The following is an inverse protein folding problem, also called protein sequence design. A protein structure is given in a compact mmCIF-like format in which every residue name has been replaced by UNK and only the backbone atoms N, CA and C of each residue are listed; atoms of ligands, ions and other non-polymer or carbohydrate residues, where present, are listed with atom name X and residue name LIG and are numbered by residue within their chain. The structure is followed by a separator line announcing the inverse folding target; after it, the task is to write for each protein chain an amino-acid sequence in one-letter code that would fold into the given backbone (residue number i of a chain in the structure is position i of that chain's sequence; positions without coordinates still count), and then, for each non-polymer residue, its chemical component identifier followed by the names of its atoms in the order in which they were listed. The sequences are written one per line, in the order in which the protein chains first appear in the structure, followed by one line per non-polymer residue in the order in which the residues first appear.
data_IF_337903759886
#
_entry.id   IF_337903759886
#
_cell.length_a   1.000
_cell.length_b   1.000
_cell.length_c   1.000
_cell.angle_alpha   90.00
_cell.angle_beta   90.00
_cell.angle_gamma   90.00
#
_symmetry.space_group_name_H-M   'P 1'
#
loop_
_entity.id
_entity.type
_entity.pdbx_description
1 polymer ?
#
# COMPACT_ATOMS: atom_id res chain seq x y z
N UNK A 1 -4.13 9.85 -7.42
CA UNK A 1 -4.35 8.68 -7.13
C UNK A 1 -3.82 8.03 -5.81
N UNK A 2 -3.87 6.94 -4.69
CA UNK A 2 -3.54 6.84 -3.83
C UNK A 2 -3.64 5.24 -4.04
N UNK A 3 -2.36 4.63 -3.76
CA UNK A 3 -2.85 2.74 -4.11
C UNK A 3 -2.14 2.70 -2.21
N UNK A 4 -2.95 1.99 -1.08
CA UNK A 4 -2.00 1.56 0.09
C UNK A 4 -1.78 -0.27 -0.19
N UNK A 5 -0.73 -0.69 0.18
CA UNK A 5 0.02 -1.13 -0.14
C UNK A 5 0.25 -1.65 -1.40
N UNK A 6 0.84 -0.69 -1.98
CA UNK A 6 1.26 -0.51 -3.01
C UNK A 6 2.19 -0.51 -3.67
N UNK A 7 3.15 -1.19 -2.46
CA UNK A 7 4.70 -2.13 -3.02
C UNK A 7 4.07 -3.88 -3.41
N UNK A 8 2.87 -4.08 -2.85
CA UNK A 8 2.66 -5.41 -2.56
C UNK A 8 2.63 -6.19 -4.61
N UNK A 9 2.08 -7.11 -4.67
CA UNK A 9 1.99 -7.94 -6.00
C UNK A 9 0.72 -7.34 -6.29
N UNK A 10 -0.47 -6.77 -5.58
CA UNK A 10 -1.85 -6.48 -6.23
C UNK A 10 -1.73 -5.15 -6.36
N UNK A 11 -1.76 -4.36 -5.02
CA UNK A 11 -1.29 -3.16 -5.46
C UNK A 11 -0.19 -2.48 -6.38
N UNK A 12 0.51 -2.67 -6.59
CA UNK A 12 2.05 -2.67 -7.87
C UNK A 12 1.31 -2.61 -8.76
N UNK A 13 0.70 -3.40 -9.09
CA UNK A 13 0.14 -3.58 -10.99
C UNK A 13 -0.87 -2.64 -11.14
N UNK A 14 -2.03 -2.55 -9.84
CA UNK A 14 -2.85 -1.89 -9.80
C UNK A 14 -3.00 -0.47 -10.08
N UNK A 15 -1.32 0.23 -9.32
CA UNK A 15 -0.69 1.96 -9.43
C UNK A 15 -0.43 1.77 -10.90
N UNK A 16 0.48 0.66 -11.47
CA UNK A 16 1.30 1.13 -12.60
C UNK A 16 0.55 1.37 -13.47
N UNK A 17 -0.64 0.86 -13.83
CA UNK A 17 -1.74 0.84 -14.87
C UNK A 17 -2.09 1.89 -15.64
N UNK A 18 -2.49 2.90 -14.01
CA UNK A 18 -3.47 4.47 -14.42
C UNK A 18 -1.43 5.40 -14.56
N UNK A 19 -0.77 5.03 -14.02
CA UNK A 19 0.06 6.08 -14.18
C UNK A 19 0.61 5.74 -15.35
N UNK A 20 0.66 4.78 -16.58
CA UNK A 20 1.46 4.72 -17.57
C UNK A 20 0.37 5.33 -18.44
N UNK A 21 -1.28 4.73 -18.23
CA UNK A 21 -2.10 5.49 -19.08
C UNK A 21 -2.45 6.96 -18.69
N UNK A 22 -2.21 7.38 -17.86
CA UNK A 22 -2.26 8.89 -17.17
C UNK A 22 -1.24 9.40 -16.71
N UNK A 23 -0.17 10.14 -17.62
CA UNK A 23 1.27 10.98 -17.36
C UNK A 23 1.18 11.77 -16.37
N UNK A 24 0.32 12.31 -16.58
CA UNK A 24 -0.26 14.03 -16.00
C UNK A 24 -0.96 13.66 -14.50
N UNK A 25 -1.14 12.10 -14.51
CA UNK A 25 -1.64 12.05 -13.23
C UNK A 25 -1.03 12.04 -12.00
N UNK A 26 -0.89 12.56 -10.82
CA UNK A 26 0.18 12.22 -9.51
C UNK A 26 -0.33 10.75 -9.06
N UNK A 27 0.25 9.89 -8.87
CA UNK A 27 -0.44 8.37 -8.27
C UNK A 27 1.26 7.86 -7.64
N UNK A 28 0.54 7.41 -6.42
CA UNK A 28 1.45 7.24 -5.18
C UNK A 28 0.95 5.67 -4.78
N UNK A 29 1.92 5.12 -4.86
CA UNK A 29 2.10 3.73 -3.87
C UNK A 29 2.57 4.18 -2.53
N UNK A 30 2.08 3.45 -1.31
CA UNK A 30 2.06 3.78 -0.27
C UNK A 30 2.22 2.52 0.43
N UNK A 31 2.99 1.91 1.47
CA UNK A 31 3.11 0.89 1.72
C UNK A 31 4.56 0.50 3.04
N UNK A 32 4.37 0.12 4.07
CA UNK A 32 5.42 -0.43 5.05
C UNK A 32 6.51 -1.05 4.85
N UNK A 33 6.31 -1.49 3.47
CA UNK A 33 7.87 -2.60 3.21
C UNK A 33 7.94 -3.98 4.41
N UNK A 34 6.38 -4.63 5.16
CA UNK A 34 6.62 -5.11 6.20
C UNK A 34 6.93 -6.84 5.18
N UNK A 35 5.97 -6.89 4.43
CA UNK A 35 6.17 -8.20 3.44
C UNK A 35 7.69 -8.27 2.60
N UNK A 36 8.29 -9.27 3.12
CA UNK A 36 9.44 -9.69 2.67
C UNK A 36 9.49 -10.00 1.06
N UNK A 37 10.13 -9.48 0.17
CA UNK A 37 9.27 -9.03 -1.44
C UNK A 37 8.91 -7.93 -1.75
N UNK A 38 8.49 -6.94 -1.11
CA UNK A 38 7.49 -5.83 -1.54
C UNK A 38 8.88 -4.76 -2.27
N UNK A 39 9.95 -4.85 -1.56
CA UNK A 39 10.48 -4.27 -2.25
C UNK A 39 11.28 -4.39 -3.75
N UNK A 40 11.18 -5.39 -4.07
CA UNK A 40 11.31 -6.02 -5.46
C UNK A 40 10.67 -5.00 -6.53
N UNK A 41 9.62 -4.33 -5.93
CA UNK A 41 8.77 -3.59 -6.90
C UNK A 41 9.14 -2.22 -7.23
N UNK A 42 10.19 -1.91 -6.12
CA UNK A 42 10.01 -0.25 -5.76
C UNK A 42 10.49 0.10 -7.14
N UNK A 43 11.74 -0.73 -8.10
CA UNK A 43 12.36 0.12 -9.85
C UNK A 43 10.88 -0.26 -10.23
N UNK A 44 10.35 -0.91 -10.54
CA UNK A 44 9.24 -0.96 -11.77
C UNK A 44 8.09 -0.28 -11.37
N UNK A 45 7.91 0.49 -9.88
CA UNK A 45 6.97 1.41 -9.43
C UNK A 45 7.70 2.89 -10.38
N UNK A 46 8.82 2.86 -9.94
CA UNK A 46 9.49 4.25 -10.60
C UNK A 46 9.98 4.29 -12.02
N UNK A 47 9.94 3.28 -12.63
CA UNK A 47 10.02 3.38 -14.14
C UNK A 47 8.78 3.47 -14.60
N UNK A 48 7.80 3.28 -14.25
CA UNK A 48 6.38 3.71 -14.13
C UNK A 48 6.21 5.23 -14.02
N UNK A 49 6.76 5.28 -13.34
CA UNK A 49 6.33 7.21 -12.61
C UNK A 49 5.65 7.34 -11.77
N UNK A 50 5.64 5.98 -10.75
CA UNK A 50 4.89 5.88 -9.72
C UNK A 50 5.75 7.09 -8.23
N UNK A 51 4.69 7.81 -7.79
CA UNK A 51 5.87 8.08 -6.16
C UNK A 51 5.36 7.17 -5.05
N UNK A 52 6.65 6.53 -4.59
CA UNK A 52 6.90 5.79 -3.33
C UNK A 52 7.33 6.75 -2.33
N UNK A 53 6.35 6.56 -1.35
CA UNK A 53 5.69 6.94 0.07
C UNK A 53 5.67 5.67 0.96
N UNK A 54 6.89 5.59 2.11
CA UNK A 54 6.95 4.67 2.89
C UNK A 54 6.33 5.22 4.20
N UNK A 55 4.90 4.24 4.52
CA UNK A 55 4.21 4.40 5.75
C UNK A 55 3.54 3.13 5.61
N UNK A 56 2.40 3.72 7.19
CA UNK A 56 1.84 1.96 7.47
C UNK A 56 0.87 2.73 7.99
N UNK A 57 -0.54 1.81 7.11
CA UNK A 57 -2.45 2.45 7.36
C UNK A 57 -2.52 2.25 8.73
N UNK A 58 -1.58 1.17 9.73
CA UNK A 58 -2.04 1.10 11.04
C UNK A 58 -1.78 2.65 11.79
N UNK A 59 -0.98 3.57 11.25
CA UNK A 59 -0.32 4.78 11.36
C UNK A 59 -1.47 5.66 11.05
N UNK A 60 -1.93 6.46 11.54
CA UNK A 60 -3.03 7.66 11.42
C UNK A 60 -2.42 9.21 10.99
N UNK A 61 -1.16 8.99 11.22
CA UNK A 61 -0.07 10.34 11.27
C UNK A 61 0.43 9.96 9.96
N UNK A 62 0.97 8.89 9.54
CA UNK A 62 1.73 8.73 8.53
C UNK A 62 0.32 8.56 6.85
N UNK A 63 -0.87 8.26 7.30
CA UNK A 63 -2.14 8.88 6.28
C UNK A 63 -1.90 10.30 6.09
N UNK A 64 -2.47 11.06 7.01
CA UNK A 64 -2.40 12.24 7.47
C UNK A 64 -1.37 13.23 6.83
N UNK A 65 -0.51 12.78 6.71
CA UNK A 65 0.85 13.30 6.42
C UNK A 65 1.06 12.98 4.33
N UNK A 66 -0.17 12.77 3.75
CA UNK A 66 -0.13 12.63 2.42
C UNK A 66 -1.47 13.40 1.79
N UNK A 67 -1.27 13.89 0.55
CA UNK A 67 -2.25 14.36 0.07
C UNK A 67 -3.38 14.32 -0.12
N UNK A 68 -4.89 14.58 0.42
CA UNK A 68 -5.98 13.73 0.07
C UNK A 68 -5.46 12.99 -1.35
N UNK A 69 -6.36 12.04 -1.53
CA UNK A 69 -6.32 11.43 -3.01
C UNK A 69 -7.92 11.58 -3.93
N UNK A 70 -8.01 11.84 -4.88
CA UNK A 70 -9.22 12.02 -5.66
C UNK A 70 -9.82 10.29 -6.04
N UNK A 71 -9.01 9.56 -5.31
CA UNK A 71 -9.22 8.31 -5.76
C UNK A 71 -8.44 7.68 -4.98
N UNK A 72 -8.52 6.50 -3.72
CA UNK A 72 -8.29 5.41 -2.77
C UNK A 72 -8.19 3.95 -3.45
N UNK A 73 -7.22 3.46 -3.39
CA UNK A 73 -7.56 1.70 -3.80
C UNK A 73 -6.48 1.29 -2.26
N UNK A 74 -7.22 0.51 -1.96
CA UNK A 74 -6.81 0.15 -0.47
C UNK A 74 -6.64 -1.29 -0.69
N UNK A 75 -5.13 -1.49 -0.59
CA UNK A 75 -4.66 -3.15 -1.00
C UNK A 75 -3.70 -3.80 0.30
N UNK A 76 -3.93 -3.09 1.30
CA UNK A 76 -2.87 -3.11 2.22
C UNK A 76 -3.40 -4.58 3.31
N UNK A 77 -2.73 -5.44 3.55
CA UNK A 77 -3.54 -7.16 3.82
C UNK A 77 -2.17 -7.33 4.25
N UNK A 78 -2.71 -8.22 5.86
CA UNK A 78 -1.82 -9.56 5.46
C UNK A 78 -2.90 -10.68 5.44
N UNK A 79 -2.16 -11.48 3.72
CA UNK A 79 -3.01 -12.25 3.16
C UNK A 79 -2.98 -13.46 3.93
N UNK A 80 -1.69 -14.09 4.85
CA UNK A 80 -1.85 -15.00 4.93
C UNK A 80 -2.25 -15.93 6.11
N UNK A 81 -2.83 -16.75 5.36
CA UNK A 81 -3.69 -18.49 6.31
C UNK A 81 -3.08 -18.42 7.53
N UNK A 82 -1.83 -18.37 7.41
CA UNK A 82 -1.42 -18.59 9.05
C UNK A 82 -0.97 -17.80 10.26
N UNK A 83 -1.05 -16.36 9.59
CA UNK A 83 -0.99 -15.00 10.18
C UNK A 83 -1.90 -15.85 11.90
N UNK A 84 -1.13 -14.83 12.80
CA UNK A 84 -2.14 -15.49 13.76
C UNK A 84 -1.89 -17.13 14.47
N UNK A 85 -1.39 -18.13 13.67
CA UNK A 85 -2.00 -19.79 13.85
C UNK A 85 -0.76 -19.85 15.12
N UNK A 86 0.07 -18.62 15.75
CA UNK A 86 0.99 -19.22 17.00
C UNK A 86 0.30 -18.05 18.14
N UNK A 87 -1.28 -17.79 17.77
CA UNK A 87 -2.08 -17.48 19.28
C UNK A 87 -1.71 -15.76 18.93
N UNK A 88 -0.83 -15.03 18.11
CA UNK A 88 -0.95 -13.53 18.17
C UNK A 88 -1.37 -13.05 16.89
N UNK A 89 -2.62 -13.14 16.85
CA UNK A 89 -3.31 -11.95 15.54
C UNK A 89 -3.49 -10.67 15.94
N UNK A 90 -2.91 -10.24 16.13
CA UNK A 90 -2.67 -8.71 16.69
C UNK A 90 -2.28 -8.04 15.35
N UNK A 91 -1.39 -8.12 14.90
CA UNK A 91 -1.15 -7.75 13.61
C UNK A 91 -2.24 -7.97 12.32
N UNK A 92 -2.70 -9.28 12.35
CA UNK A 92 -3.94 -9.23 11.25
C UNK A 92 -4.97 -7.83 11.70
N UNK A 93 -5.10 -7.90 12.83
CA UNK A 93 -6.12 -7.09 12.85
C UNK A 93 -6.44 -5.66 12.67
N UNK A 94 -4.70 -5.29 13.25
CA UNK A 94 -4.50 -3.61 12.89
C UNK A 94 -4.23 -3.52 11.48
N UNK A 95 -3.87 -4.39 10.83
CA UNK A 95 -3.56 -4.43 9.12
C UNK A 95 -4.70 -4.29 8.22
N UNK A 96 -5.53 -5.60 9.15
CA UNK A 96 -6.59 -5.54 7.78
C UNK A 96 -8.21 -4.62 8.14
N UNK A 97 -8.32 -4.70 9.48
CA UNK A 97 -9.46 -3.74 10.03
C UNK A 97 -9.07 -2.70 10.13
N UNK A 98 -8.16 -2.35 11.39
CA UNK A 98 -7.71 -0.59 12.03
C UNK A 98 -7.38 -0.14 10.50
N UNK A 99 -6.00 -0.62 9.71
CA UNK A 99 -5.74 0.12 8.62
C UNK A 99 -6.94 0.37 7.58
N UNK A 100 -7.64 -0.51 7.26
CA UNK A 100 -8.44 -0.31 6.15
C UNK A 100 -9.45 0.72 6.63
N UNK A 101 -9.73 0.73 8.25
CA UNK A 101 -10.72 1.88 8.53
C UNK A 101 -9.77 3.13 8.64
N UNK A 102 -8.67 3.41 8.81
CA UNK A 102 -8.11 4.62 8.61
C UNK A 102 -7.64 5.17 7.19
N UNK A 103 -7.73 4.03 6.26
CA UNK A 103 -7.55 5.05 4.66
C UNK A 103 -9.02 5.43 4.49
#
# INVERSE_FOLDING_TARGET
MLTTGGAGFVGSNLTMAPARSHPDSNVIAFDNLHRKGSELNLDRLAEAGVEFVRGDVRSPADLAALTPPDVLIECSAEPSVMSGADGDSSYLYETNLTGAYNC
#
